data_IF_008328450434
#
_entry.id   IF_008328450434
#
_cell.length_a   1.000
_cell.length_b   1.000
_cell.length_c   1.000
_cell.angle_alpha   90.00
_cell.angle_beta   90.00
_cell.angle_gamma   90.00
#
_symmetry.space_group_name_H-M   'P 1'
#
loop_
_entity.id
_entity.type
_entity.pdbx_description
1 polymer ?
#
# COMPACT_ATOMS: atom_id res chain seq x y z
N UNK A 1 -23.63 24.28 56.81
CA UNK A 1 -24.57 23.93 56.06
C UNK A 1 -23.33 23.45 54.83
N UNK A 2 -23.49 22.22 53.92
CA UNK A 2 -22.91 21.79 53.13
C UNK A 2 -23.50 21.54 52.29
N UNK A 3 -23.85 22.18 51.21
CA UNK A 3 -24.27 21.94 50.05
C UNK A 3 -23.39 20.88 48.63
N UNK A 4 -22.97 20.03 48.86
CA UNK A 4 -22.47 18.96 48.27
C UNK A 4 -23.31 19.14 46.46
N UNK A 5 -22.56 19.34 45.39
CA UNK A 5 -23.06 19.99 44.30
C UNK A 5 -22.79 18.39 43.71
N UNK A 6 -22.99 17.76 43.23
CA UNK A 6 -23.26 16.18 42.88
C UNK A 6 -23.66 16.45 41.02
N UNK A 7 -22.39 17.26 40.69
CA UNK A 7 -22.34 16.77 38.97
C UNK A 7 -22.27 15.74 38.23
N UNK A 8 -23.14 14.95 38.11
CA UNK A 8 -23.10 13.78 37.24
C UNK A 8 -22.75 13.76 36.10
N UNK A 9 -21.76 13.71 35.78
CA UNK A 9 -21.05 13.86 34.42
C UNK A 9 -21.54 12.81 33.25
N UNK A 10 -22.71 13.55 32.59
CA UNK A 10 -23.40 12.84 31.33
C UNK A 10 -22.45 12.50 30.46
N UNK A 11 -21.47 11.58 30.84
CA UNK A 11 -20.54 11.60 28.87
C UNK A 11 -21.59 10.88 28.15
N UNK A 12 -21.69 11.61 27.18
CA UNK A 12 -22.40 11.46 26.04
C UNK A 12 -21.33 9.96 25.56
N UNK A 13 -22.16 8.91 25.48
CA UNK A 13 -21.47 7.69 25.01
C UNK A 13 -22.27 8.13 23.31
N UNK A 14 -20.89 8.33 22.50
CA UNK A 14 -21.03 8.73 21.39
C UNK A 14 -21.26 6.50 21.00
N UNK A 15 -22.05 5.91 20.68
CA UNK A 15 -22.35 4.85 19.99
C UNK A 15 -21.90 5.24 18.46
N UNK A 16 -20.24 4.89 18.38
CA UNK A 16 -20.00 4.56 17.43
C UNK A 16 -20.96 3.75 16.38
N UNK A 17 -22.27 4.10 15.63
CA UNK A 17 -23.00 3.34 14.62
C UNK A 17 -21.61 3.00 13.73
N UNK A 18 -21.37 1.40 13.99
CA UNK A 18 -20.45 0.48 12.84
C UNK A 18 -20.94 0.51 11.39
N UNK A 19 -20.12 1.31 10.68
CA UNK A 19 -20.43 1.72 9.65
C UNK A 19 -20.44 0.80 8.52
N UNK A 20 -21.83 0.63 8.22
CA UNK A 20 -21.70 -0.82 6.95
C UNK A 20 -21.34 -0.32 5.54
N UNK A 21 -19.78 -1.18 5.90
CA UNK A 21 -19.13 -0.45 4.51
C UNK A 21 -19.94 -1.23 3.34
N UNK A 22 -20.32 -0.16 2.04
CA UNK A 22 -20.79 -1.27 0.66
C UNK A 22 -19.26 -1.25 0.28
N UNK A 23 -19.62 -2.34 -1.08
CA UNK A 23 -18.72 -2.49 -2.08
C UNK A 23 -17.97 -1.17 -2.67
N UNK A 24 -19.00 -0.07 -3.07
CA UNK A 24 -18.30 1.22 -3.45
C UNK A 24 -17.77 1.56 -2.45
N UNK A 25 -17.79 2.46 -1.24
CA UNK A 25 -17.40 2.59 0.06
C UNK A 25 -15.54 2.09 0.16
N UNK A 26 -15.98 0.68 0.12
CA UNK A 26 -14.82 -0.01 0.00
C UNK A 26 -13.81 0.39 -1.42
N UNK A 27 -14.30 0.09 -2.63
CA UNK A 27 -13.17 0.90 -3.70
C UNK A 27 -12.89 2.21 -3.41
N UNK A 28 -13.97 3.02 -3.04
CA UNK A 28 -13.18 4.87 -2.78
C UNK A 28 -12.12 5.35 -1.98
N UNK A 29 -12.31 4.11 -0.83
CA UNK A 29 -11.41 4.17 0.19
C UNK A 29 -10.64 3.71 -0.19
N UNK A 30 -10.29 2.61 -1.26
CA UNK A 30 -8.69 1.80 -1.49
C UNK A 30 -8.33 2.65 -2.71
N UNK A 31 -9.17 3.73 -3.15
CA UNK A 31 -8.53 4.21 -4.34
C UNK A 31 -7.82 5.56 -4.03
N UNK A 32 -8.21 6.09 -2.62
CA UNK A 32 -7.07 7.01 -1.72
C UNK A 32 -6.46 6.73 -1.34
N UNK A 33 -6.43 5.62 -0.78
CA UNK A 33 -5.29 4.73 0.65
C UNK A 33 -4.53 4.02 0.08
N UNK A 34 -4.88 3.22 -1.12
CA UNK A 34 -4.00 1.94 -1.28
C UNK A 34 -2.15 2.44 -1.52
N UNK A 35 -1.61 1.96 -0.99
CA UNK A 35 -0.23 2.55 -0.84
C UNK A 35 0.14 1.77 -2.32
N UNK A 36 0.05 0.94 -3.06
CA UNK A 36 0.70 0.42 -4.33
C UNK A 36 -0.05 1.60 -5.48
N UNK A 37 -1.39 1.88 -5.16
CA UNK A 37 -1.27 3.21 -5.97
C UNK A 37 -0.93 4.15 -5.88
N UNK A 38 -0.78 5.07 -4.92
CA UNK A 38 0.13 5.73 -4.53
C UNK A 38 1.71 5.77 -5.07
N UNK A 39 2.28 4.60 -4.97
CA UNK A 39 3.09 4.00 -5.15
C UNK A 39 3.48 4.57 -6.62
N UNK A 40 2.35 3.95 -7.62
CA UNK A 40 2.26 4.26 -9.35
C UNK A 40 1.73 5.95 -9.48
N UNK A 41 1.55 6.28 -8.73
CA UNK A 41 1.42 7.98 -8.65
C UNK A 41 2.53 8.11 -8.84
N UNK A 42 3.47 8.14 -7.98
CA UNK A 42 5.00 8.70 -7.85
C UNK A 42 5.65 8.60 -8.74
N UNK A 43 5.56 7.10 -9.22
CA UNK A 43 6.11 6.72 -10.52
C UNK A 43 5.58 7.49 -11.73
N UNK A 44 4.65 7.55 -11.86
CA UNK A 44 4.28 8.51 -13.10
C UNK A 44 4.71 9.92 -12.93
N UNK A 45 4.54 10.87 -11.59
CA UNK A 45 5.03 11.87 -11.15
C UNK A 45 6.85 11.78 -11.68
N UNK A 46 7.42 10.92 -11.35
CA UNK A 46 9.03 10.47 -11.59
C UNK A 46 9.09 10.97 -13.69
N UNK A 47 8.55 9.67 -13.98
CA UNK A 47 8.34 10.34 -15.72
C UNK A 47 7.53 11.84 -16.33
N UNK A 48 7.14 12.12 -15.74
CA UNK A 48 6.34 13.99 -15.78
C UNK A 48 8.04 14.59 -15.37
N UNK A 49 9.14 14.33 -14.36
CA UNK A 49 9.87 14.95 -14.10
C UNK A 49 10.79 14.57 -15.22
N UNK A 50 11.18 13.42 -15.98
CA UNK A 50 12.02 12.93 -16.61
C UNK A 50 11.64 13.78 -18.40
N UNK A 51 10.15 13.72 -18.26
CA UNK A 51 9.86 14.28 -19.43
C UNK A 51 10.31 16.01 -19.73
N UNK A 52 10.41 16.61 -17.89
CA UNK A 52 10.51 17.83 -18.32
C UNK A 52 12.22 18.15 -18.24
N UNK A 53 13.09 17.13 -18.02
CA UNK A 53 14.46 16.94 -17.75
C UNK A 53 15.09 16.67 -19.25
N UNK A 54 14.38 15.78 -19.91
CA UNK A 54 14.66 15.95 -21.81
C UNK A 54 13.95 17.44 -22.36
N UNK A 55 13.49 17.78 -22.14
CA UNK A 55 13.07 19.01 -22.65
C UNK A 55 13.75 20.27 -22.26
N UNK A 56 15.02 19.90 -20.76
CA UNK A 56 15.59 21.12 -20.40
C UNK A 56 16.62 20.89 -21.22
N UNK A 57 17.35 19.58 -21.83
CA UNK A 57 18.47 19.40 -22.80
C UNK A 57 18.45 20.52 -23.73
N UNK A 58 17.78 21.05 -24.22
CA UNK A 58 17.53 22.05 -25.27
C UNK A 58 18.00 23.64 -24.93
N UNK A 59 18.02 23.64 -23.53
CA UNK A 59 18.40 24.42 -23.00
C UNK A 59 20.03 24.65 -23.06
N UNK A 60 21.16 26.31 -22.72
CA UNK A 60 22.41 26.01 -21.86
C UNK A 60 22.17 25.68 -20.53
N UNK A 61 23.02 24.81 -20.70
CA UNK A 61 23.25 24.32 -18.92
C UNK A 61 24.34 25.72 -18.71
N UNK A 62 24.46 26.02 -17.30
CA UNK A 62 25.49 26.73 -16.59
C UNK A 62 26.09 26.10 -15.09
N UNK A 63 27.18 25.98 -15.49
CA UNK A 63 27.97 25.45 -14.20
C UNK A 63 28.87 26.67 -13.88
N UNK A 64 28.83 26.32 -11.92
CA UNK A 64 29.75 26.91 -11.53
C UNK A 64 30.39 26.26 -10.72
N UNK A 65 31.93 26.43 -10.35
CA UNK A 65 32.96 25.61 -9.84
C UNK A 65 33.37 26.95 -9.25
N UNK A 66 34.03 26.45 -7.60
CA UNK A 66 35.14 26.97 -6.84
C UNK A 66 35.66 26.20 -6.13
N UNK A 67 36.98 26.19 -6.20
CA UNK A 67 38.07 24.93 -5.37
C UNK A 67 39.22 25.75 -4.45
N UNK A 68 39.39 25.57 -3.47
CA UNK A 68 40.19 25.85 -2.66
C UNK A 68 41.69 24.82 -2.32
N UNK A 69 42.76 25.18 -2.61
CA UNK A 69 43.44 24.07 -2.84
C UNK A 69 44.76 24.23 -1.78
N UNK A 70 45.18 23.69 -0.72
CA UNK A 70 46.57 24.07 0.17
C UNK A 70 47.35 22.86 -0.11
N UNK A 71 48.66 22.97 -0.29
CA UNK A 71 49.36 22.33 -0.38
C UNK A 71 50.85 22.40 0.59
N UNK A 72 51.13 21.66 1.28
CA UNK A 72 51.93 21.47 1.89
C UNK A 72 53.28 20.68 2.52
N UNK A 73 54.30 20.55 2.24
CA UNK A 73 55.55 20.36 1.68
C UNK A 73 56.73 20.83 0.97
N UNK A 74 56.94 20.15 0.28
CA UNK A 74 58.51 20.07 0.02
C UNK A 74 58.07 20.99 -1.28
N UNK A 75 57.86 22.22 -1.58
CA UNK A 75 57.38 22.91 -2.94
C UNK A 75 58.26 23.97 -3.46
N UNK A 76 58.42 24.11 -4.91
CA UNK A 76 59.35 24.93 -5.41
C UNK A 76 58.57 26.82 -5.29
N UNK A 77 59.10 27.43 -4.84
CA UNK A 77 58.74 28.51 -3.92
C UNK A 77 59.28 29.50 -5.36
N UNK A 78 57.75 30.32 -6.09
CA UNK A 78 57.66 30.99 -7.21
C UNK A 78 58.77 32.13 -7.00
N UNK A 79 59.08 32.64 -6.25
CA UNK A 79 60.05 33.49 -6.34
C UNK A 79 61.34 33.78 -6.06
N UNK A 80 61.67 32.57 -5.10
CA UNK A 80 63.23 32.02 -4.63
C UNK A 80 63.66 30.99 -6.32
N UNK A 81 62.74 30.05 -6.99
CA UNK A 81 63.43 29.38 -7.57
C UNK A 81 63.61 28.17 -6.39
N UNK A 82 63.36 27.77 -5.49
CA UNK A 82 64.03 26.99 -4.61
C UNK A 82 63.23 26.00 -3.97
N UNK A 83 63.71 24.69 -3.73
CA UNK A 83 62.70 23.59 -2.88
C UNK A 83 62.80 24.31 -1.69
N UNK A 84 61.88 24.85 -0.87
CA UNK A 84 61.17 24.66 0.47
C UNK A 84 60.11 24.61 0.74
N UNK A 85 60.06 23.71 1.89
CA UNK A 85 58.89 23.55 2.81
C UNK A 85 58.18 24.60 3.37
N UNK A 86 57.34 24.79 2.35
CA UNK A 86 56.40 25.97 2.65
C UNK A 86 54.67 25.22 2.22
N UNK A 87 53.57 26.08 3.17
CA UNK A 87 52.33 25.74 2.28
C UNK A 87 51.90 26.58 1.36
N UNK A 88 51.11 26.12 0.23
CA UNK A 88 50.56 26.59 -0.61
C UNK A 88 49.45 26.59 -0.93
N UNK A 89 48.88 27.94 -1.14
CA UNK A 89 47.34 28.31 -1.03
C UNK A 89 47.31 28.98 -1.90
N UNK A 90 45.75 27.88 -2.68
CA UNK A 90 45.61 28.66 -4.20
C UNK A 90 43.92 28.43 -4.34
N UNK A 91 43.34 29.53 -4.45
CA UNK A 91 41.80 29.69 -4.76
C UNK A 91 41.47 29.66 -6.37
N UNK A 92 40.37 28.80 -6.93
CA UNK A 92 40.37 28.96 -8.63
C UNK A 92 38.87 29.06 -8.44
N UNK A 93 38.28 29.96 -9.19
CA UNK A 93 36.77 30.18 -9.59
C UNK A 93 36.54 29.71 -10.77
N UNK A 94 35.17 29.33 -11.46
CA UNK A 94 35.10 29.65 -12.96
C UNK A 94 33.42 29.43 -13.09
N UNK A 95 32.55 29.98 -14.00
CA UNK A 95 31.71 29.93 -15.13
C UNK A 95 31.53 29.47 -15.85
N UNK A 96 31.12 28.23 -16.18
CA UNK A 96 31.16 27.54 -17.75
C UNK A 96 29.88 27.28 -18.41
N UNK A 97 29.08 28.31 -19.49
CA UNK A 97 28.17 28.18 -19.73
C UNK A 97 28.29 27.14 -21.15
N UNK A 98 27.08 26.25 -21.82
CA UNK A 98 27.30 25.35 -22.81
C UNK A 98 25.76 24.76 -22.92
N UNK A 99 26.06 25.38 -24.65
CA UNK A 99 24.21 24.51 -24.82
C UNK A 99 25.23 23.65 -26.32
N UNK A 100 24.41 22.27 -26.49
CA UNK A 100 23.97 21.75 -27.58
C UNK A 100 23.37 22.49 -29.14
N UNK A 101 24.37 23.10 -30.25
CA UNK A 101 23.28 23.29 -31.08
C UNK A 101 22.58 22.53 -32.07
N UNK A 102 23.61 21.42 -32.08
CA UNK A 102 23.24 19.84 -33.01
C UNK A 102 23.54 18.90 -32.19
N UNK A 103 22.53 18.12 -32.05
CA UNK A 103 23.01 16.64 -31.96
C UNK A 103 22.55 15.38 -32.66
N UNK A 104 22.22 15.61 -33.71
CA UNK A 104 21.77 15.00 -34.82
C UNK A 104 20.40 14.10 -34.30
N UNK A 105 19.78 14.66 -34.10
CA UNK A 105 17.98 14.76 -33.67
C UNK A 105 18.40 13.86 -32.66
N UNK A 106 19.45 13.13 -32.00
CA UNK A 106 19.11 12.38 -30.85
C UNK A 106 18.27 13.34 -29.20
N UNK A 107 18.28 14.46 -29.46
CA UNK A 107 17.81 14.91 -27.86
C UNK A 107 15.88 15.11 -28.42
N UNK A 108 15.78 15.21 -29.56
CA UNK A 108 14.48 15.04 -30.19
C UNK A 108 14.30 14.04 -29.78
N UNK A 109 14.96 12.81 -30.36
CA UNK A 109 13.96 11.02 -30.19
C UNK A 109 14.24 10.91 -28.74
N UNK A 110 14.87 11.29 -28.02
CA UNK A 110 15.18 11.50 -26.61
C UNK A 110 13.87 11.85 -25.70
N UNK A 111 13.41 12.94 -26.42
CA UNK A 111 11.87 13.46 -25.86
C UNK A 111 10.76 12.49 -25.99
N UNK A 112 10.76 12.43 -27.59
CA UNK A 112 9.60 11.59 -27.79
C UNK A 112 9.92 10.07 -26.79
N UNK A 113 10.48 9.25 -26.87
CA UNK A 113 10.65 8.40 -26.05
C UNK A 113 10.74 8.85 -24.68
N UNK A 114 10.62 9.46 -23.80
CA UNK A 114 10.08 10.12 -22.77
C UNK A 114 8.77 10.07 -22.48
N UNK A 115 8.00 10.94 -23.77
CA UNK A 115 6.58 10.78 -23.47
C UNK A 115 6.06 9.04 -24.06
N UNK A 116 6.63 8.20 -24.42
CA UNK A 116 6.04 7.62 -24.60
C UNK A 116 6.13 6.86 -23.48
N UNK A 117 7.32 6.71 -22.85
CA UNK A 117 7.48 6.29 -21.87
C UNK A 117 6.52 6.73 -20.72
N UNK A 118 6.34 7.65 -20.17
CA UNK A 118 5.01 8.57 -19.82
C UNK A 118 3.74 8.31 -19.92
N UNK A 119 3.40 7.96 -21.03
CA UNK A 119 2.03 7.37 -21.53
C UNK A 119 1.72 6.09 -20.64
N UNK A 120 2.86 5.18 -21.14
CA UNK A 120 2.98 3.43 -20.70
C UNK A 120 3.10 3.29 -19.22
N UNK A 121 3.52 4.48 -18.27
CA UNK A 121 3.49 4.57 -16.93
C UNK A 121 2.14 4.94 -16.32
N UNK A 122 1.28 5.89 -17.08
CA UNK A 122 0.15 5.97 -17.41
C UNK A 122 -1.09 5.06 -16.78
N UNK A 123 -0.74 3.91 -18.47
CA UNK A 123 -1.38 3.11 -18.71
C UNK A 123 -1.26 1.59 -17.65
N UNK A 124 0.21 1.45 -16.67
CA UNK A 124 0.61 1.01 -16.06
C UNK A 124 -0.34 1.48 -14.86
N UNK A 125 -0.80 2.71 -14.17
CA UNK A 125 -1.49 3.07 -12.78
C UNK A 125 -2.90 2.78 -12.89
N UNK A 126 -3.11 2.72 -14.24
CA UNK A 126 -4.56 2.40 -14.72
C UNK A 126 -4.66 1.05 -14.42
N UNK A 127 -4.32 0.18 -14.68
CA UNK A 127 -3.84 -1.01 -15.15
C UNK A 127 -4.22 -1.60 -13.49
N UNK A 128 -3.29 -0.94 -12.38
CA UNK A 128 -3.01 -0.85 -11.01
C UNK A 128 -4.20 -1.12 -10.35
N UNK A 129 -4.73 0.54 -10.63
CA UNK A 129 -5.97 0.86 -10.16
C UNK A 129 -7.35 -0.42 -10.43
N UNK A 130 -7.30 -0.68 -11.60
CA UNK A 130 -8.36 -1.71 -11.93
C UNK A 130 -8.12 -3.09 -10.91
N UNK A 131 -6.57 -3.65 -11.53
CA UNK A 131 -6.00 -4.79 -10.57
C UNK A 131 -6.94 -4.72 -9.02
N UNK A 132 -6.67 -3.43 -8.31
CA UNK A 132 -6.78 -3.65 -6.79
C UNK A 132 -8.25 -3.49 -6.80
N UNK A 133 -9.43 -3.16 -7.61
CA UNK A 133 -10.59 -2.66 -7.35
C UNK A 133 -11.22 -4.55 -7.82
N UNK A 134 -10.28 -5.15 -8.69
CA UNK A 134 -11.00 -6.37 -8.66
C UNK A 134 -10.87 -7.32 -7.50
N UNK A 135 -9.22 -7.25 -6.97
CA UNK A 135 -8.95 -7.99 -5.53
C UNK A 135 -9.94 -7.48 -4.53
N UNK A 136 -10.75 -6.43 -4.66
CA UNK A 136 -11.31 -5.55 -3.09
C UNK A 136 -12.67 -6.44 -3.70
N UNK A 137 -13.14 -6.59 -5.01
CA UNK A 137 -14.69 -7.49 -5.81
C UNK A 137 -14.50 -8.76 -5.03
N UNK A 138 -13.44 -9.02 -5.76
CA UNK A 138 -13.30 -11.02 -4.92
C UNK A 138 -13.18 -10.95 -3.35
N UNK A 139 -12.43 -10.02 -2.59
CA UNK A 139 -13.03 -9.95 -1.28
C UNK A 139 -14.43 -10.09 -0.48
N UNK A 140 -14.45 -8.94 -1.34
CA UNK A 140 -16.12 -8.73 -0.85
C UNK A 140 -16.50 -9.59 -0.72
N UNK A 141 -16.86 -10.05 -2.19
CA UNK A 141 -18.22 -11.63 -2.76
C UNK A 141 -17.61 -12.37 -1.52
N UNK A 142 -16.16 -13.11 -1.11
CA UNK A 142 -15.96 -14.25 -0.10
C UNK A 142 -16.43 -14.01 1.01
N UNK A 143 -16.33 -12.61 1.62
CA UNK A 143 -16.96 -12.12 2.63
C UNK A 143 -18.38 -12.58 2.91
N UNK A 144 -19.11 -12.26 1.62
CA UNK A 144 -20.78 -12.10 1.53
C UNK A 144 -21.05 -13.47 1.61
N UNK A 145 -20.21 -14.63 0.79
CA UNK A 145 -20.48 -15.83 0.66
C UNK A 145 -20.28 -16.55 1.89
N UNK A 146 -19.55 -16.47 2.44
CA UNK A 146 -19.17 -16.69 3.99
C UNK A 146 -20.35 -16.80 5.06
N UNK A 147 -20.80 -15.03 5.04
CA UNK A 147 -22.02 -14.94 6.09
C UNK A 147 -22.98 -15.69 5.68
N UNK A 148 -23.64 -15.56 4.54
CA UNK A 148 -24.54 -17.03 3.77
C UNK A 148 -24.15 -18.20 4.41
N UNK A 149 -23.01 -18.68 3.95
CA UNK A 149 -22.66 -19.89 4.46
C UNK A 149 -22.70 -20.51 5.74
N UNK A 150 -22.30 -19.15 6.53
CA UNK A 150 -22.69 -19.12 8.38
C UNK A 150 -24.22 -19.11 8.52
N UNK A 151 -24.77 -18.87 8.04
CA UNK A 151 -26.22 -18.66 7.87
C UNK A 151 -27.00 -20.16 7.69
N UNK A 152 -26.48 -20.60 6.64
CA UNK A 152 -26.97 -21.77 6.17
C UNK A 152 -26.29 -22.90 7.03
N UNK A 153 -25.47 -22.73 7.57
CA UNK A 153 -24.92 -24.10 8.41
C UNK A 153 -25.38 -23.51 10.01
N UNK A 154 -25.65 -22.47 10.41
CA UNK A 154 -26.30 -22.70 11.80
C UNK A 154 -28.06 -22.98 11.26
N UNK A 155 -28.34 -22.65 10.73
CA UNK A 155 -29.99 -23.51 10.24
C UNK A 155 -29.84 -25.10 10.40
N UNK A 156 -28.63 -25.66 10.11
CA UNK A 156 -28.40 -27.29 9.75
C UNK A 156 -28.34 -27.18 11.26
N UNK A 157 -27.07 -26.85 12.06
CA UNK A 157 -27.29 -27.20 13.35
C UNK A 157 -28.48 -27.20 13.53
N UNK A 158 -28.93 -26.39 13.67
CA UNK A 158 -30.63 -26.84 14.70
C UNK A 158 -31.43 -27.77 14.21
N UNK A 159 -31.20 -28.44 13.05
CA UNK A 159 -32.15 -29.40 12.65
C UNK A 159 -31.26 -30.78 12.84
N UNK A 160 -29.83 -30.73 13.26
CA UNK A 160 -29.27 -31.54 13.95
C UNK A 160 -29.59 -31.85 15.04
N UNK A 161 -29.38 -30.78 15.90
CA UNK A 161 -29.94 -30.58 17.27
C UNK A 161 -31.09 -31.69 17.53
N UNK A 162 -32.34 -30.88 16.62
CA UNK A 162 -33.62 -31.48 16.70
C UNK A 162 -33.52 -33.12 16.38
N UNK A 163 -32.36 -33.54 14.98
CA UNK A 163 -32.24 -35.08 15.02
C UNK A 163 -31.90 -35.76 16.33
N UNK A 164 -30.53 -35.14 17.24
CA UNK A 164 -30.19 -35.90 17.82
C UNK A 164 -31.09 -35.93 19.19
N UNK A 165 -31.93 -35.33 19.55
CA UNK A 165 -32.95 -34.99 20.65
C UNK A 165 -33.95 -36.40 20.10
N UNK A 166 -34.51 -36.30 19.03
CA UNK A 166 -35.35 -37.56 18.66
C UNK A 166 -34.56 -38.80 19.12
N UNK A 167 -33.50 -38.76 18.28
CA UNK A 167 -32.64 -40.40 17.73
C UNK A 167 -32.57 -40.99 19.48
N UNK A 168 -32.27 -39.64 20.41
CA UNK A 168 -32.48 -39.92 21.97
C UNK A 168 -33.86 -40.63 22.44
N UNK A 169 -34.98 -40.00 21.92
CA UNK A 169 -36.13 -40.65 22.40
C UNK A 169 -36.75 -41.60 21.86
N UNK A 170 -36.30 -42.02 20.93
CA UNK A 170 -36.32 -43.42 20.23
C UNK A 170 -35.71 -44.37 20.94
N UNK A 171 -33.99 -44.37 21.01
CA UNK A 171 -33.23 -45.15 22.09
C UNK A 171 -34.54 -45.27 23.44
N UNK A 172 -34.66 -44.19 23.72
CA UNK A 172 -35.70 -44.42 25.27
C UNK A 172 -36.50 -45.79 25.08
N UNK A 173 -37.12 -45.17 24.28
CA UNK A 173 -38.88 -46.04 23.72
C UNK A 173 -37.94 -47.49 23.88
N UNK A 174 -37.13 -47.67 23.38
CA UNK A 174 -36.29 -49.23 22.48
C UNK A 174 -36.89 -49.55 21.44
N UNK A 175 -37.31 -48.48 20.33
CA UNK A 175 -36.90 -48.54 19.11
C UNK A 175 -35.50 -48.49 18.17
N UNK A 176 -34.82 -48.21 18.88
CA UNK A 176 -33.22 -47.50 17.69
C UNK A 176 -32.05 -48.54 19.02
N UNK A 177 -31.02 -48.87 18.22
CA UNK A 177 -30.08 -49.54 19.07
C UNK A 177 -28.99 -48.30 19.90
N UNK A 178 -29.05 -48.50 20.99
CA UNK A 178 -27.99 -47.52 21.73
C UNK A 178 -26.61 -46.49 20.44
N UNK A 179 -25.95 -47.26 20.09
CA UNK A 179 -25.14 -47.05 19.15
C UNK A 179 -25.58 -45.83 18.43
N UNK A 180 -26.55 -45.90 17.58
CA UNK A 180 -26.83 -44.46 17.02
C UNK A 180 -27.10 -43.33 17.46
N UNK A 181 -26.83 -43.05 18.74
CA UNK A 181 -26.60 -41.68 19.52
C UNK A 181 -25.19 -40.94 19.31
N UNK A 182 -24.46 -42.02 18.74
CA UNK A 182 -22.68 -41.38 19.05
C UNK A 182 -22.37 -40.74 16.90
N UNK A 183 -23.26 -41.55 16.26
CA UNK A 183 -23.40 -41.02 14.93
C UNK A 183 -24.05 -40.27 14.74
N UNK A 184 -25.20 -39.58 15.56
CA UNK A 184 -25.60 -38.53 15.36
C UNK A 184 -25.41 -37.21 16.58
N UNK A 185 -24.83 -37.38 17.29
CA UNK A 185 -23.50 -36.45 18.26
C UNK A 185 -22.49 -36.37 17.41
N UNK A 186 -21.92 -37.38 16.76
CA UNK A 186 -20.72 -37.10 15.71
C UNK A 186 -20.83 -36.00 14.52
N UNK A 187 -22.18 -36.17 14.04
CA UNK A 187 -22.94 -35.55 12.75
C UNK A 187 -23.00 -33.76 13.43
N UNK A 188 -23.10 -33.65 14.57
CA UNK A 188 -23.22 -32.83 15.34
C UNK A 188 -22.56 -31.80 15.47
N UNK A 189 -21.56 -32.53 16.17
CA UNK A 189 -20.14 -31.72 16.47
C UNK A 189 -19.05 -31.54 15.13
N UNK A 190 -19.47 -32.34 13.91
CA UNK A 190 -18.57 -31.82 12.67
C UNK A 190 -19.18 -30.94 12.28
N UNK A 191 -20.67 -30.27 12.43
CA UNK A 191 -21.31 -28.90 12.00
C UNK A 191 -20.65 -27.89 12.74
N UNK A 192 -20.74 -28.27 14.10
CA UNK A 192 -20.11 -26.84 14.74
C UNK A 192 -18.50 -26.66 14.68
N UNK A 193 -17.84 -28.08 14.46
CA UNK A 193 -16.24 -27.39 13.92
C UNK A 193 -16.33 -26.50 12.66
N UNK A 194 -17.34 -27.00 11.85
CA UNK A 194 -17.50 -26.13 10.55
C UNK A 194 -17.99 -25.30 10.55
N UNK A 195 -18.70 -24.63 11.62
CA UNK A 195 -18.74 -22.63 12.07
C UNK A 195 -17.60 -22.40 12.44
N UNK A 196 -17.03 -23.16 13.10
CA UNK A 196 -16.04 -22.08 13.88
C UNK A 196 -14.84 -21.94 12.69
N UNK A 197 -14.69 -22.99 11.66
CA UNK A 197 -13.91 -22.74 10.45
C UNK A 197 -14.44 -21.77 9.72
N UNK A 198 -15.04 -21.20 9.70
CA UNK A 198 -16.27 -20.42 8.81
C UNK A 198 -16.21 -19.20 9.43
N UNK A 199 -15.99 -18.87 10.29
CA UNK A 199 -16.51 -17.72 11.00
C UNK A 199 -14.52 -17.07 11.01
#
# INVERSE_FOLDING_TARGET
>A
MKKTLFLLCLLPFSAVAQKLWTLNDCIAYAKEHNLSIKQSEIDLKSTDIEVWQTKANFLPSINSEAAYNWNTGKNINPVSNQFENTTFESASGGISMSMPLFSGLQNWRKLQQAKCKQLATQYQLDMKKDEIILMIINAYTEVLSNKEKIKIQKAQLEISKESVARTRELINAGSLPKGDIYESEAQLFSLEQKIIETE
#
